data_IF_551484100797
#
_entry.id   IF_551484100797
#
_cell.length_a   1.000
_cell.length_b   1.000
_cell.length_c   1.000
_cell.angle_alpha   90.00
_cell.angle_beta   90.00
_cell.angle_gamma   90.00
#
_symmetry.space_group_name_H-M   'P 1'
#
loop_
_entity.id
_entity.type
_entity.pdbx_description
1 polymer ?
#
# COMPACT_ATOMS: atom_id res chain seq x y z
N UNK A 1 4.67 -84.02 -3.71
CA UNK A 1 3.80 -84.70 -2.85
C UNK A 1 3.82 -86.35 -1.59
N UNK A 2 4.17 -87.03 -2.58
CA UNK A 2 4.42 -88.74 -2.27
C UNK A 2 5.53 -88.42 -1.19
N UNK A 3 6.47 -88.02 -0.96
CA UNK A 3 7.58 -87.89 -0.12
C UNK A 3 7.58 -86.97 1.29
N UNK A 4 6.68 -86.12 1.13
CA UNK A 4 6.11 -84.85 2.06
C UNK A 4 4.96 -85.96 2.76
N UNK A 5 4.03 -86.98 2.40
CA UNK A 5 2.90 -87.87 2.94
C UNK A 5 4.01 -88.69 3.64
N UNK A 6 4.79 -89.61 2.68
CA UNK A 6 5.91 -90.86 3.74
C UNK A 6 6.60 -89.83 4.79
N UNK A 7 6.75 -88.78 4.75
CA UNK A 7 8.02 -88.25 6.04
C UNK A 7 7.30 -87.64 7.08
N UNK A 8 5.81 -87.09 6.73
CA UNK A 8 5.20 -86.51 7.95
C UNK A 8 3.81 -87.07 8.23
N UNK A 9 3.68 -88.24 7.58
CA UNK A 9 2.06 -88.52 7.64
C UNK A 9 0.64 -87.61 6.75
N UNK A 10 -0.40 -88.49 7.41
CA UNK A 10 -1.42 -87.51 6.47
C UNK A 10 -1.37 -86.25 7.12
N UNK A 11 -1.53 -86.26 8.49
CA UNK A 11 -1.25 -85.36 8.94
C UNK A 11 -0.13 -84.04 9.12
N UNK A 12 0.52 -83.70 8.38
CA UNK A 12 1.91 -82.97 7.76
C UNK A 12 1.62 -81.41 8.16
N UNK A 13 -0.19 -81.07 7.94
CA UNK A 13 -0.66 -79.72 8.43
C UNK A 13 -0.05 -79.02 9.60
N UNK A 14 -0.43 -80.02 10.83
CA UNK A 14 -0.23 -79.81 12.14
C UNK A 14 1.70 -79.61 12.39
N UNK A 15 2.62 -80.42 12.00
CA UNK A 15 3.95 -79.99 12.56
C UNK A 15 4.70 -78.62 11.85
N UNK A 16 3.85 -79.13 10.43
CA UNK A 16 4.76 -77.92 9.22
C UNK A 16 4.01 -76.56 9.28
N UNK A 17 2.59 -76.38 9.74
CA UNK A 17 2.01 -75.13 9.20
C UNK A 17 1.20 -74.62 10.88
N UNK A 18 0.70 -75.38 11.39
CA UNK A 18 -0.07 -74.88 12.76
C UNK A 18 1.07 -74.70 13.89
N UNK A 19 1.91 -75.74 13.99
CA UNK A 19 3.23 -75.87 15.34
C UNK A 19 3.69 -74.09 14.33
N UNK A 20 4.34 -74.02 13.87
CA UNK A 20 5.18 -72.84 13.56
C UNK A 20 4.41 -71.66 13.16
N UNK A 21 3.29 -71.57 12.51
CA UNK A 21 2.50 -70.14 12.63
C UNK A 21 2.57 -69.66 14.27
N UNK A 22 2.09 -70.79 14.85
CA UNK A 22 1.82 -70.16 16.88
C UNK A 22 3.48 -70.29 16.92
N UNK A 23 4.17 -70.42 16.77
CA UNK A 23 5.62 -70.25 16.84
C UNK A 23 6.13 -68.90 16.91
N UNK A 24 5.83 -68.38 15.62
CA UNK A 24 6.13 -67.00 14.80
C UNK A 24 5.07 -65.96 15.02
N UNK A 25 3.86 -66.51 15.54
CA UNK A 25 2.61 -65.35 16.24
C UNK A 25 3.39 -65.09 17.34
N UNK A 26 3.67 -66.28 18.32
CA UNK A 26 3.74 -65.54 19.70
C UNK A 26 5.43 -64.84 19.64
N UNK A 27 6.57 -65.44 18.60
CA UNK A 27 7.89 -64.75 19.01
C UNK A 27 7.42 -63.05 18.36
N UNK A 28 6.67 -62.99 17.65
CA UNK A 28 6.14 -61.62 17.38
C UNK A 28 5.62 -60.56 18.30
N UNK A 29 4.21 -61.56 18.71
CA UNK A 29 3.95 -60.92 20.47
C UNK A 29 4.58 -60.62 21.38
N UNK A 30 6.08 -61.78 21.03
CA UNK A 30 7.18 -61.24 22.59
C UNK A 30 8.00 -59.84 22.28
N UNK A 31 7.98 -59.82 21.25
CA UNK A 31 8.83 -58.65 20.76
C UNK A 31 8.07 -57.04 20.93
N UNK A 32 6.79 -57.22 20.93
CA UNK A 32 6.27 -55.96 20.88
C UNK A 32 4.77 -55.62 21.17
N UNK A 33 4.95 -54.52 21.77
CA UNK A 33 3.81 -54.20 22.60
C UNK A 33 2.12 -54.37 22.19
N UNK A 34 1.21 -54.75 22.66
CA UNK A 34 -0.04 -54.59 22.85
C UNK A 34 -0.34 -53.66 21.52
N UNK A 35 -0.12 -52.09 22.39
CA UNK A 35 -0.38 -50.90 21.75
C UNK A 35 0.21 -50.64 19.86
N UNK A 36 1.35 -51.27 19.77
CA UNK A 36 2.41 -51.16 18.80
C UNK A 36 1.83 -52.28 17.47
N UNK A 37 1.63 -53.39 18.01
CA UNK A 37 1.17 -55.11 17.23
C UNK A 37 -0.58 -54.40 16.87
N UNK A 38 -1.66 -53.71 17.51
CA UNK A 38 -2.87 -53.53 17.41
C UNK A 38 -3.36 -52.18 16.02
N UNK A 39 -2.51 -50.97 16.49
CA UNK A 39 -2.42 -50.22 15.30
C UNK A 39 -1.65 -49.83 14.48
N UNK A 40 0.02 -49.88 14.42
CA UNK A 40 0.89 -50.12 13.75
C UNK A 40 1.33 -50.83 12.82
N UNK A 41 1.62 -52.38 13.32
CA UNK A 41 1.93 -53.36 13.08
C UNK A 41 1.43 -54.45 12.26
N UNK A 42 0.00 -54.07 12.98
CA UNK A 42 -0.72 -55.66 12.28
C UNK A 42 -0.98 -56.14 10.75
N UNK A 43 -0.95 -55.03 9.99
CA UNK A 43 -0.49 -55.56 8.53
C UNK A 43 0.68 -55.97 8.14
N UNK A 44 1.77 -55.79 9.08
CA UNK A 44 2.84 -56.29 8.70
C UNK A 44 3.18 -57.87 9.07
N UNK A 45 2.38 -57.93 10.26
CA UNK A 45 2.26 -59.46 10.81
C UNK A 45 2.27 -60.93 9.50
N UNK A 46 1.14 -59.80 8.93
CA UNK A 46 0.81 -61.10 7.68
C UNK A 46 1.71 -61.16 6.68
N UNK A 47 2.30 -60.71 6.42
CA UNK A 47 3.77 -60.48 4.91
C UNK A 47 4.97 -61.25 5.88
N UNK A 48 5.30 -60.86 7.11
CA UNK A 48 6.41 -61.46 8.00
C UNK A 48 5.92 -62.80 8.46
N UNK A 49 5.07 -63.23 8.47
CA UNK A 49 4.41 -64.42 8.57
C UNK A 49 4.35 -65.30 7.57
N UNK A 50 3.83 -64.87 6.40
CA UNK A 50 3.86 -65.43 5.02
C UNK A 50 5.14 -65.55 4.89
N UNK A 51 6.28 -64.92 4.53
CA UNK A 51 7.64 -65.16 4.73
C UNK A 51 7.97 -66.38 5.45
N UNK A 52 8.39 -65.89 6.40
CA UNK A 52 9.14 -66.77 7.64
C UNK A 52 8.53 -68.47 7.15
N UNK A 53 7.01 -68.56 7.19
CA UNK A 53 6.58 -70.00 6.69
C UNK A 53 7.19 -70.50 5.34
N UNK A 54 6.92 -69.35 4.24
CA UNK A 54 7.43 -69.83 3.35
C UNK A 54 9.19 -70.24 3.14
N UNK A 55 10.23 -69.49 4.10
CA UNK A 55 11.43 -69.89 4.28
C UNK A 55 11.68 -71.80 4.47
N UNK A 56 10.61 -71.59 5.47
CA UNK A 56 11.27 -73.25 6.14
C UNK A 56 10.10 -74.08 5.18
N UNK A 57 9.02 -73.86 4.54
CA UNK A 57 8.69 -75.05 3.46
C UNK A 57 9.55 -75.21 2.52
N UNK A 58 10.44 -74.43 2.20
CA UNK A 58 11.35 -74.40 1.30
C UNK A 58 12.28 -75.30 1.25
N UNK A 59 12.56 -75.94 2.42
CA UNK A 59 13.47 -76.48 3.37
C UNK A 59 13.06 -77.99 3.62
N UNK A 60 11.61 -77.78 4.43
CA UNK A 60 11.51 -78.70 5.16
C UNK A 60 10.40 -79.85 3.77
N UNK A 61 10.09 -79.29 3.05
CA UNK A 61 8.58 -79.33 2.09
C UNK A 61 8.66 -78.81 0.46
N UNK A 62 9.72 -79.52 0.13
CA UNK A 62 9.90 -78.44 -1.54
C UNK A 62 8.54 -78.90 -2.68
N UNK A 63 8.08 -78.07 -2.97
CA UNK A 63 6.22 -78.33 -3.31
C UNK A 63 5.40 -77.41 -2.58
N UNK A 64 5.46 -76.91 -1.65
CA UNK A 64 4.47 -76.40 -0.75
C UNK A 64 5.01 -75.07 -1.47
N UNK A 65 3.71 -73.74 -1.27
CA UNK A 65 3.69 -72.58 -1.38
C UNK A 65 2.63 -72.28 -0.97
N UNK A 66 2.61 -70.76 -0.33
CA UNK A 66 1.88 -70.47 1.05
C UNK A 66 1.28 -69.20 -0.17
N UNK A 67 -0.29 -69.36 -0.40
CA UNK A 67 -0.63 -68.32 -1.55
C UNK A 67 -0.71 -67.06 -0.60
N UNK A 68 -1.78 -66.84 0.83
CA UNK A 68 -1.51 -65.45 1.52
C UNK A 68 -1.50 -65.68 2.89
N UNK A 69 -1.52 -65.40 3.96
CA UNK A 69 -1.54 -65.47 5.28
C UNK A 69 -2.42 -64.47 5.72
N UNK A 70 -3.90 -64.99 6.77
CA UNK A 70 -4.46 -63.42 7.42
C UNK A 70 -4.42 -63.83 8.29
N UNK A 71 -3.93 -62.84 9.47
CA UNK A 71 -3.95 -63.04 10.91
C UNK A 71 -5.52 -62.70 11.35
N UNK A 72 -6.32 -62.95 12.27
CA UNK A 72 -7.42 -62.45 12.79
C UNK A 72 -7.00 -61.08 13.95
N UNK A 73 -7.64 -60.09 14.30
CA UNK A 73 -7.35 -59.07 15.28
C UNK A 73 -7.41 -60.03 16.44
N UNK A 74 -6.37 -60.02 17.55
CA UNK A 74 -6.85 -60.38 18.78
C UNK A 74 -7.90 -59.83 19.64
N UNK A 75 -9.03 -60.30 20.49
CA UNK A 75 -9.90 -60.07 20.93
C UNK A 75 -9.18 -59.19 22.38
N UNK A 76 -9.17 -57.77 22.55
CA UNK A 76 -8.61 -57.28 24.03
C UNK A 76 -9.37 -57.41 25.04
N UNK A 77 -9.16 -58.23 26.42
CA UNK A 77 -9.89 -58.13 27.41
C UNK A 77 -10.69 -56.58 27.65
N UNK A 78 -11.93 -56.64 28.19
CA UNK A 78 -12.70 -55.49 28.63
C UNK A 78 -11.87 -54.82 30.02
N UNK A 79 -11.42 -55.76 30.84
CA UNK A 79 -10.40 -55.48 32.04
C UNK A 79 -9.90 -54.01 31.10
N UNK A 80 -8.81 -54.13 30.46
CA UNK A 80 -7.56 -53.38 30.20
C UNK A 80 -8.03 -52.74 28.79
N UNK A 81 -9.54 -52.56 28.31
CA UNK A 81 -10.18 -52.11 26.87
C UNK A 81 -10.25 -50.50 27.50
N UNK A 82 -10.87 -50.28 28.55
CA UNK A 82 -10.96 -48.96 29.09
C UNK A 82 -10.01 -47.95 29.66
N UNK A 83 -9.10 -48.70 30.30
CA UNK A 83 -7.58 -47.86 30.67
C UNK A 83 -7.45 -47.05 29.19
N UNK A 84 -6.52 -48.35 28.00
CA UNK A 84 -6.48 -48.25 26.80
C UNK A 84 -6.62 -46.87 26.24
N UNK A 85 -8.30 -46.66 26.01
CA UNK A 85 -9.51 -45.75 25.78
C UNK A 85 -8.77 -44.40 26.03
N UNK A 86 -8.46 -44.35 27.53
CA UNK A 86 -8.07 -43.32 28.03
C UNK A 86 -7.14 -42.92 28.00
N UNK A 87 -5.69 -43.51 27.80
CA UNK A 87 -4.30 -43.58 27.57
C UNK A 87 -4.09 -43.12 25.65
N UNK A 88 -4.89 -43.76 25.52
CA UNK A 88 -4.48 -43.03 24.05
C UNK A 88 -5.55 -41.65 23.48
N UNK A 89 -6.29 -41.36 24.71
CA UNK A 89 -7.21 -39.77 24.55
C UNK A 89 -6.55 -38.98 24.72
N UNK A 90 -5.54 -39.34 26.15
CA UNK A 90 -4.80 -38.28 26.76
C UNK A 90 -3.47 -38.49 26.24
N UNK A 91 -2.75 -39.25 25.42
CA UNK A 91 -1.68 -39.27 24.51
C UNK A 91 -1.98 -38.41 22.98
N UNK A 92 -3.43 -38.62 22.61
CA UNK A 92 -3.34 -37.60 21.51
C UNK A 92 -3.77 -36.33 22.29
N UNK A 93 -4.47 -35.88 23.03
CA UNK A 93 -4.23 -34.71 23.78
C UNK A 93 -3.01 -33.97 23.83
N UNK A 94 -2.26 -34.67 24.43
CA UNK A 94 -0.82 -34.07 24.89
C UNK A 94 -0.16 -33.90 23.05
N UNK A 95 -0.70 -34.90 21.96
CA UNK A 95 0.25 -34.53 20.81
C UNK A 95 -0.71 -32.89 20.70
N UNK A 96 -1.97 -32.98 20.20
CA UNK A 96 -2.51 -31.97 20.25
C UNK A 96 -1.85 -30.84 20.96
N UNK A 97 -1.89 -30.80 21.86
CA UNK A 97 -1.60 -29.34 22.57
C UNK A 97 -0.19 -28.96 22.15
N UNK A 98 1.07 -30.22 22.32
CA UNK A 98 2.33 -29.68 21.52
C UNK A 98 2.43 -29.21 20.42
N UNK A 99 1.41 -29.88 19.28
CA UNK A 99 1.40 -28.88 18.09
C UNK A 99 0.67 -27.53 18.00
N UNK A 100 -0.17 -27.07 18.79
CA UNK A 100 -0.78 -26.14 19.20
C UNK A 100 -0.28 -25.23 19.78
N UNK A 101 1.14 -25.48 20.44
CA UNK A 101 1.81 -24.56 21.18
C UNK A 101 2.66 -24.26 19.92
N UNK A 102 3.37 -24.87 19.06
CA UNK A 102 4.01 -24.41 18.16
C UNK A 102 3.24 -23.91 17.63
N UNK A 103 2.24 -24.00 16.62
CA UNK A 103 1.27 -23.40 15.69
C UNK A 103 0.95 -21.77 16.62
N UNK A 104 0.57 -21.33 17.79
CA UNK A 104 0.69 -20.22 18.65
C UNK A 104 2.11 -19.85 18.47
N UNK A 105 3.75 -20.27 18.93
CA UNK A 105 4.85 -19.69 19.09
C UNK A 105 5.19 -19.05 17.69
N UNK A 106 4.31 -19.58 16.23
CA UNK A 106 4.94 -19.33 14.82
C UNK A 106 3.87 -18.52 14.74
N UNK A 107 2.24 -18.31 15.47
CA UNK A 107 1.88 -17.23 14.42
C UNK A 107 2.35 -15.84 15.51
N UNK A 108 3.06 -16.26 16.73
CA UNK A 108 3.09 -15.03 17.49
C UNK A 108 4.35 -14.07 16.87
N UNK A 109 5.34 -15.22 16.48
CA UNK A 109 6.49 -14.52 15.43
C UNK A 109 6.38 -14.06 14.46
N UNK A 110 5.58 -14.45 13.55
CA UNK A 110 4.59 -14.30 12.33
C UNK A 110 3.68 -12.64 12.70
N UNK A 111 3.24 -12.54 13.52
CA UNK A 111 2.20 -11.25 14.09
C UNK A 111 3.26 -10.06 13.83
N UNK A 112 4.72 -10.45 15.07
CA UNK A 112 5.16 -9.83 15.13
C UNK A 112 6.17 -9.30 14.01
N UNK A 113 6.28 -10.12 12.42
CA UNK A 113 6.91 -9.65 11.66
C UNK A 113 6.03 -8.88 11.12
N UNK A 114 4.86 -9.02 10.77
CA UNK A 114 3.80 -8.59 10.44
C UNK A 114 3.70 -7.19 10.71
N UNK A 115 3.83 -6.87 12.44
CA UNK A 115 3.93 -5.17 12.80
C UNK A 115 4.82 -4.72 12.49
N UNK A 116 6.24 -5.21 12.29
CA UNK A 116 7.61 -4.93 11.64
C UNK A 116 7.42 -4.42 10.30
N UNK A 117 6.85 -5.19 9.38
CA UNK A 117 6.84 -4.58 7.93
C UNK A 117 5.53 -3.46 7.98
N UNK A 118 4.48 -3.91 8.73
CA UNK A 118 3.44 -2.42 8.59
C UNK A 118 4.00 -0.93 9.03
N UNK A 119 4.70 -0.85 10.30
CA UNK A 119 5.23 0.11 10.61
C UNK A 119 6.60 0.62 9.68
N UNK A 120 7.32 0.10 8.84
CA UNK A 120 8.27 0.27 8.20
C UNK A 120 7.37 0.63 6.56
N UNK A 121 6.83 0.01 6.14
CA UNK A 121 5.71 0.37 5.43
C UNK A 121 4.88 1.72 5.69
N UNK A 122 4.64 2.11 6.87
CA UNK A 122 3.86 3.41 6.86
C UNK A 122 5.21 4.63 7.16
N UNK A 123 6.01 3.99 7.47
CA UNK A 123 7.37 5.39 7.96
C UNK A 123 7.87 5.58 6.33
N UNK A 124 7.49 4.32 5.28
CA UNK A 124 8.35 4.52 3.78
C UNK A 124 7.26 5.58 2.79
N UNK A 125 5.66 5.25 3.24
CA UNK A 125 4.88 5.68 2.59
C UNK A 125 5.01 7.47 3.33
N UNK A 126 4.95 7.76 4.44
CA UNK A 126 4.97 8.92 5.17
C UNK A 126 6.50 9.81 4.37
N UNK A 127 7.44 9.16 4.07
CA UNK A 127 8.54 9.65 3.69
C UNK A 127 7.99 9.85 2.04
N UNK A 128 7.27 9.59 1.49
CA UNK A 128 7.00 9.83 0.16
C UNK A 128 6.26 10.60 0.10
N UNK A 129 5.19 11.13 0.98
CA UNK A 129 4.51 11.68 0.68
C UNK A 129 4.82 13.10 1.56
N UNK A 130 5.91 12.92 2.15
CA UNK A 130 7.09 14.48 2.88
C UNK A 130 8.24 15.07 1.62
N UNK A 131 8.43 13.63 0.27
CA UNK A 131 9.53 14.08 -0.50
C UNK A 131 7.97 14.64 -1.49
N UNK A 132 6.73 14.82 -2.10
CA UNK A 132 5.70 14.98 -2.85
C UNK A 132 5.79 16.58 -2.32
N UNK A 133 5.34 16.86 -0.83
CA UNK A 133 4.68 17.83 -0.11
C UNK A 133 6.27 18.87 -0.20
N UNK A 134 7.30 18.57 -0.11
CA UNK A 134 8.56 19.13 -0.68
C UNK A 134 8.94 19.79 -1.65
N UNK A 135 8.97 18.72 -2.59
CA UNK A 135 9.17 19.21 -3.82
C UNK A 135 7.73 20.04 -4.45
N UNK A 136 6.37 20.27 -4.13
CA UNK A 136 5.57 20.69 -3.92
C UNK A 136 5.54 22.26 -3.82
N UNK A 137 6.03 22.78 -3.02
CA UNK A 137 6.90 23.66 -1.84
C UNK A 137 7.71 24.32 -2.95
N UNK A 138 8.78 23.75 -3.25
CA UNK A 138 9.97 23.66 -3.90
C UNK A 138 9.32 24.65 -5.48
N UNK A 139 8.63 23.69 -5.76
CA UNK A 139 7.83 24.21 -7.30
C UNK A 139 7.38 25.21 -7.03
N UNK A 140 6.25 25.94 -6.02
CA UNK A 140 5.67 27.17 -5.80
C UNK A 140 6.56 27.86 -5.51
N UNK A 141 7.28 27.70 -4.87
CA UNK A 141 8.78 28.99 -4.51
C UNK A 141 9.06 29.38 -6.11
N UNK A 142 9.66 28.67 -6.56
CA UNK A 142 9.93 28.90 -7.74
C UNK A 142 9.13 29.54 -9.17
N UNK A 143 7.93 29.19 -9.11
CA UNK A 143 6.98 30.38 -9.42
C UNK A 143 6.55 31.05 -9.11
N UNK A 144 6.43 31.22 -7.56
CA UNK A 144 6.46 33.07 -6.62
C UNK A 144 7.78 33.76 -7.52
N UNK A 145 9.24 32.90 -7.45
CA UNK A 145 10.25 33.83 -7.85
C UNK A 145 10.03 34.01 -9.08
N UNK A 146 9.71 33.43 -10.22
CA UNK A 146 9.40 33.54 -11.53
C UNK A 146 8.63 34.79 -11.46
N UNK A 147 7.27 34.54 -11.06
CA UNK A 147 6.35 35.78 -10.80
C UNK A 147 6.70 37.05 -10.86
N UNK A 148 7.59 37.10 -9.45
CA UNK A 148 8.16 38.47 -9.15
C UNK A 148 9.00 38.58 -10.27
N UNK A 149 9.83 38.57 -10.40
CA UNK A 149 10.97 38.64 -12.09
C UNK A 149 9.79 38.80 -13.09
N UNK A 150 9.09 38.06 -13.23
CA UNK A 150 8.30 38.57 -14.37
C UNK A 150 7.62 40.08 -14.14
N UNK A 151 7.02 40.19 -13.26
CA UNK A 151 6.55 41.45 -12.63
C UNK A 151 7.31 43.01 -12.53
N UNK A 152 8.50 42.59 -12.12
CA UNK A 152 9.57 43.48 -12.15
C UNK A 152 9.66 44.06 -13.38
N UNK A 153 9.99 43.04 -14.29
CA UNK A 153 10.63 42.95 -15.49
C UNK A 153 9.42 43.79 -16.34
N UNK A 154 8.36 43.70 -16.12
CA UNK A 154 6.69 43.98 -17.11
C UNK A 154 6.90 45.80 -16.65
N UNK A 155 7.12 46.02 -14.86
CA UNK A 155 7.01 47.83 -14.30
C UNK A 155 7.95 48.14 -14.71
N UNK A 156 9.56 47.24 -14.87
CA UNK A 156 10.04 48.30 -15.62
C UNK A 156 10.45 48.77 -17.34
N UNK A 157 9.74 47.87 -17.88
CA UNK A 157 9.47 47.39 -19.40
C UNK A 157 8.32 49.07 -19.70
N UNK A 158 7.29 48.86 -18.86
CA UNK A 158 6.61 49.98 -18.70
C UNK A 158 7.07 51.15 -18.30
N UNK A 159 7.43 51.42 -16.88
CA UNK A 159 8.64 52.46 -16.82
C UNK A 159 9.47 53.33 -18.04
N UNK A 160 10.25 52.37 -18.76
CA UNK A 160 11.52 52.79 -19.70
C UNK A 160 10.11 53.02 -20.95
N UNK A 161 9.05 52.47 -21.08
CA UNK A 161 8.05 53.18 -22.25
C UNK A 161 7.57 54.16 -22.02
N UNK A 162 6.83 54.33 -20.73
CA UNK A 162 6.62 56.29 -20.55
C UNK A 162 8.01 56.90 -20.53
N UNK A 163 9.01 56.62 -20.39
CA UNK A 163 9.96 57.64 -19.77
C UNK A 163 10.45 58.02 -21.62
N UNK A 164 10.41 57.19 -22.31
CA UNK A 164 10.54 57.15 -23.60
C UNK A 164 9.50 58.20 -24.00
N UNK A 165 8.26 58.12 -24.22
CA UNK A 165 7.16 58.68 -24.22
C UNK A 165 7.37 60.14 -24.06
N UNK A 166 7.61 59.95 -22.44
CA UNK A 166 8.07 61.60 -22.42
C UNK A 166 8.90 62.20 -22.92
N UNK A 167 10.26 61.85 -22.99
CA UNK A 167 11.19 62.22 -23.69
C UNK A 167 11.19 62.65 -25.17
N UNK A 168 10.24 61.77 -25.86
CA UNK A 168 9.97 62.30 -27.38
C UNK A 168 8.53 63.04 -27.16
N UNK A 169 7.86 63.43 -26.48
CA UNK A 169 7.00 64.14 -26.49
C UNK A 169 7.81 65.65 -26.12
N UNK A 170 8.78 65.71 -24.98
CA UNK A 170 9.24 67.20 -24.70
C UNK A 170 10.15 67.16 -25.70
N UNK A 171 10.62 66.78 -26.75
CA UNK A 171 11.38 66.87 -27.58
C UNK A 171 10.93 67.40 -28.94
N UNK A 172 9.56 66.89 -28.90
CA UNK A 172 8.54 67.22 -30.04
C UNK A 172 8.15 68.51 -29.83
N UNK A 173 7.74 68.88 -28.29
CA UNK A 173 7.31 70.34 -27.60
C UNK A 173 7.91 71.43 -27.94
N UNK A 174 9.05 70.89 -27.52
CA UNK A 174 10.28 71.88 -28.35
C UNK A 174 11.11 72.09 -29.44
N UNK A 175 10.52 71.34 -30.33
CA UNK A 175 10.78 72.11 -32.23
C UNK A 175 9.15 72.38 -32.54
N UNK A 176 8.16 72.25 -31.65
CA UNK A 176 6.55 72.83 -31.75
C UNK A 176 6.95 74.42 -31.38
N UNK A 177 7.75 74.79 -30.18
CA UNK A 177 7.74 75.68 -29.94
C UNK A 177 8.48 76.89 -30.55
N UNK A 178 7.61 77.28 -31.86
CA UNK A 178 7.87 78.72 -32.56
C UNK A 178 6.45 79.20 -32.54
N UNK A 179 6.82 80.83 -32.19
CA UNK A 179 6.15 81.62 -31.80
C UNK A 179 4.46 82.12 -32.69
N UNK A 180 4.87 81.41 -34.14
CA UNK A 180 3.69 81.16 -35.00
C UNK A 180 2.76 79.83 -34.37
N UNK A 181 3.29 79.06 -34.47
CA UNK A 181 1.95 78.06 -34.01
C UNK A 181 2.03 78.49 -32.69
N UNK A 182 2.74 78.63 -31.53
CA UNK A 182 2.26 79.07 -30.31
C UNK A 182 0.97 80.10 -30.44
N UNK A 183 0.77 81.08 -31.44
CA UNK A 183 -0.35 81.82 -31.78
C UNK A 183 -1.47 81.26 -32.66
N UNK A 184 -0.97 80.44 -33.01
CA UNK A 184 -2.47 79.42 -34.22
C UNK A 184 -2.99 78.94 -33.13
N UNK A 185 -2.32 77.48 -32.11
CA UNK A 185 -2.98 77.19 -31.11
C UNK A 185 -3.34 78.05 -30.04
N UNK A 186 -3.23 79.19 -29.94
CA UNK A 186 -3.74 80.28 -29.07
C UNK A 186 -5.08 80.12 -29.71
N UNK A 187 -4.71 80.98 -30.99
CA UNK A 187 -6.49 81.11 -31.72
C UNK A 187 -7.29 79.79 -31.99
N UNK A 188 -7.04 78.92 -32.03
CA UNK A 188 -7.50 77.49 -31.87
C UNK A 188 -8.22 77.50 -30.35
N UNK A 189 -7.51 77.27 -29.34
CA UNK A 189 -7.99 77.40 -27.86
C UNK A 189 -8.72 78.58 -27.98
N UNK A 190 -8.51 80.02 -28.00
CA UNK A 190 -9.90 81.00 -27.80
C UNK A 190 -11.19 80.54 -28.72
N UNK A 191 -10.82 79.65 -30.21
CA UNK A 191 -11.87 79.41 -31.24
C UNK A 191 -12.90 78.14 -30.47
N UNK A 192 -12.07 77.30 -29.61
CA UNK A 192 -12.81 76.05 -29.26
C UNK A 192 -13.43 76.34 -27.98
N UNK A 193 -12.99 77.24 -27.10
CA UNK A 193 -13.66 77.62 -25.63
C UNK A 193 -14.65 77.87 -25.92
N UNK A 194 -14.60 79.36 -27.05
CA UNK A 194 -15.41 80.25 -27.96
C UNK A 194 -16.62 79.72 -27.78
N UNK A 195 -17.80 79.07 -27.41
CA UNK A 195 -19.14 78.87 -26.92
C UNK A 195 -20.13 80.04 -27.40
N UNK A 196 -20.12 80.36 -28.78
CA UNK A 196 -20.94 81.25 -29.35
C UNK A 196 -22.72 80.85 -28.65
N UNK A 197 -23.23 81.20 -27.32
CA UNK A 197 -24.76 81.12 -27.85
C UNK A 197 -25.73 82.20 -28.17
N UNK A 198 -26.59 81.47 -29.57
CA UNK A 198 -27.64 82.64 -30.04
C UNK A 198 -28.56 81.95 -29.77
N UNK A 199 -30.04 82.86 -28.75
CA UNK A 199 -31.04 82.81 -28.29
C UNK A 199 -31.69 83.71 -27.76
N UNK A 200 -32.74 84.04 -27.96
CA UNK A 200 -33.76 85.42 -26.79
C UNK A 200 -33.52 85.71 -25.53
N UNK A 201 -33.28 84.44 -24.89
CA UNK A 201 -32.77 84.36 -23.54
C UNK A 201 -31.47 83.71 -22.97
N UNK A 202 -30.38 84.63 -22.90
CA UNK A 202 -29.46 84.03 -22.43
C UNK A 202 -29.14 84.62 -20.62
N UNK A 203 -29.13 83.52 -19.94
CA UNK A 203 -28.91 83.79 -18.73
C UNK A 203 -27.92 84.68 -17.81
N UNK A 204 -28.30 85.73 -16.74
CA UNK A 204 -27.08 86.45 -16.45
C UNK A 204 -25.88 86.33 -15.87
N UNK A 205 -25.35 85.45 -15.84
CA UNK A 205 -24.45 84.45 -15.06
C UNK A 205 -23.13 84.85 -15.96
N UNK A 206 -23.13 85.04 -17.26
CA UNK A 206 -22.23 85.65 -18.26
C UNK A 206 -21.42 86.68 -18.16
N UNK A 207 -22.40 87.33 -17.60
CA UNK A 207 -21.97 89.03 -17.74
C UNK A 207 -20.82 89.87 -16.36
N UNK A 208 -21.06 88.79 -15.41
CA UNK A 208 -20.47 88.88 -14.00
C UNK A 208 -19.20 89.28 -13.88
N UNK A 209 -17.98 89.04 -14.84
CA UNK A 209 -16.55 88.81 -15.33
C UNK A 209 -16.22 90.07 -14.96
N UNK A 210 -16.67 91.22 -15.95
CA UNK A 210 -16.09 92.50 -16.32
C UNK A 210 -16.42 93.70 -14.96
N UNK A 211 -17.74 93.08 -13.83
CA UNK A 211 -18.06 93.79 -12.83
C UNK A 211 -17.34 94.03 -11.47
N UNK A 212 -16.92 92.33 -11.04
CA UNK A 212 -15.90 91.82 -10.36
C UNK A 212 -14.65 92.25 -10.21
N UNK A 213 -14.05 92.76 -11.90
CA UNK A 213 -13.07 93.30 -11.86
C UNK A 213 -13.04 94.74 -11.70
N UNK A 214 -13.83 95.80 -12.11
CA UNK A 214 -13.99 97.24 -11.13
C UNK A 214 -14.29 97.22 -9.84
N UNK A 215 -14.93 96.54 -9.35
CA UNK A 215 -15.35 96.62 -7.98
C UNK A 215 -13.74 96.49 -6.99
N UNK A 216 -12.69 95.58 -7.46
CA UNK A 216 -11.71 95.43 -6.73
C UNK A 216 -10.78 96.94 -6.82
N UNK A 217 -10.72 97.21 -7.85
CA UNK A 217 -10.32 98.46 -7.96
C UNK A 217 -10.76 99.45 -7.39
N UNK A 218 -11.96 100.15 -7.45
CA UNK A 218 -12.51 100.81 -6.55
C UNK A 218 -12.37 100.33 -4.86
N UNK A 219 -12.39 99.39 -4.78
CA UNK A 219 -12.04 98.98 -3.33
C UNK A 219 -10.69 99.30 -2.51
N UNK A 220 -9.56 99.47 -3.67
CA UNK A 220 -8.61 99.45 -3.02
C UNK A 220 -8.23 101.45 -2.57
N UNK A 221 -9.18 102.20 -3.65
CA UNK A 221 -8.83 104.05 -3.76
C UNK A 221 -9.78 103.91 -2.22
N UNK A 222 -10.43 103.54 -1.71
CA UNK A 222 -11.37 103.82 -0.42
C UNK A 222 -10.16 103.53 1.12
N UNK A 223 -9.51 103.02 0.82
CA UNK A 223 -8.43 102.58 2.19
C UNK A 223 -7.20 103.34 1.98
N UNK A 224 -7.17 104.35 1.02
CA UNK A 224 -5.97 105.38 1.75
C UNK A 224 -6.52 106.78 1.99
N UNK A 225 -7.64 106.87 2.54
CA UNK A 225 -8.21 107.59 3.19
C UNK A 225 -8.52 107.61 4.93
N UNK A 226 -7.98 107.54 5.38
CA UNK A 226 -7.60 107.91 7.06
C UNK A 226 -6.50 108.02 7.74
#
# INVERSE_FOLDING_TARGET
VYDIVKNYTVDYDKPLIFNKVHHEVNQFCSSHSLQEVYIDLFDQIDENLKTALQEDLTIMAPGLFVQAVRVTKPKIPEAIRHNYEQMEAEKTKLLVATQHQKVVEKEAETERKKAVIEAEKKAQVAAIMHKQTIAEKETQKKISQLEDESHLASEKAKADAEFYRAQKAAEANRLLLTPEYLELKRIEAIAKNNKIFYGQDIPSAFFHSEAAAAQSVAKAHAKDAH
#
